data_IF_693641699411
#
_entry.id   IF_693641699411
#
_cell.length_a   1.000
_cell.length_b   1.000
_cell.length_c   1.000
_cell.angle_alpha   90.00
_cell.angle_beta   90.00
_cell.angle_gamma   90.00
#
_symmetry.space_group_name_H-M   'P 1'
#
loop_
_entity.id
_entity.type
_entity.pdbx_description
1 polymer ?
#
# COMPACT_ATOMS: atom_id res chain seq x y z
N UNK A 1 -17.64 9.20 -6.94
CA UNK A 1 -17.30 10.43 -7.45
C UNK A 1 -16.17 10.26 -8.05
N UNK A 2 -16.20 10.75 -9.20
CA UNK A 2 -14.48 10.68 -9.33
C UNK A 2 -13.64 11.76 -8.87
N UNK A 3 -12.83 11.56 -8.30
CA UNK A 3 -11.70 12.31 -7.41
C UNK A 3 -10.43 12.64 -8.14
N UNK A 4 -10.15 12.40 -9.51
CA UNK A 4 -8.87 12.19 -10.21
C UNK A 4 -8.96 13.49 -10.29
N UNK A 5 -7.70 14.27 -10.08
CA UNK A 5 -7.33 16.08 -10.80
C UNK A 5 -6.45 15.47 -12.44
N UNK A 6 -6.89 15.94 -13.31
CA UNK A 6 -5.98 16.00 -14.50
C UNK A 6 -4.82 16.51 -14.28
N UNK A 7 -3.77 15.95 -14.78
CA UNK A 7 -2.37 16.50 -14.01
C UNK A 7 -1.64 17.03 -12.78
N UNK A 8 -2.56 15.96 -11.78
CA UNK A 8 -1.89 15.75 -10.44
C UNK A 8 -1.80 14.36 -9.83
N UNK A 9 -0.52 14.12 -9.72
CA UNK A 9 -0.43 12.41 -9.92
C UNK A 9 -1.62 12.21 -8.01
N UNK A 10 -1.38 11.14 -8.17
CA UNK A 10 -2.33 10.58 -7.06
C UNK A 10 -1.94 9.57 -6.53
N UNK A 11 -1.75 8.87 -5.11
CA UNK A 11 -1.62 8.28 -4.53
C UNK A 11 -2.92 7.39 -3.64
N UNK A 12 -3.06 6.07 -3.81
CA UNK A 12 -3.84 5.43 -2.75
C UNK A 12 -2.95 4.81 -1.68
N UNK A 13 -3.46 4.51 -0.71
CA UNK A 13 -3.06 4.41 0.61
C UNK A 13 -3.85 3.03 1.30
N UNK A 14 -3.48 2.14 1.63
CA UNK A 14 -4.37 0.98 2.20
C UNK A 14 -4.32 1.69 3.93
N UNK A 15 -5.63 1.27 4.14
CA UNK A 15 -6.36 2.01 5.57
C UNK A 15 -5.32 1.14 7.18
N UNK A 16 -5.07 0.23 6.65
CA UNK A 16 -4.27 -0.68 7.50
C UNK A 16 -2.58 -0.98 7.67
N UNK A 17 -2.36 0.45 7.18
CA UNK A 17 -1.13 0.23 7.14
C UNK A 17 -0.21 1.42 7.95
N UNK A 18 -0.11 1.32 9.68
CA UNK A 18 0.03 2.00 10.63
C UNK A 18 1.79 2.13 10.59
N UNK A 19 2.65 1.63 9.70
CA UNK A 19 4.06 2.16 9.16
C UNK A 19 4.06 2.78 8.13
N UNK A 20 3.57 3.79 7.53
CA UNK A 20 3.15 4.56 6.68
C UNK A 20 4.08 6.00 7.30
N UNK A 21 5.36 6.33 6.79
CA UNK A 21 5.77 7.76 6.90
C UNK A 21 6.26 8.28 5.93
N UNK A 22 6.62 9.83 5.76
CA UNK A 22 7.07 10.96 5.18
C UNK A 22 7.68 10.15 4.05
N UNK A 23 8.92 9.22 4.39
CA UNK A 23 9.84 9.00 3.70
C UNK A 23 9.51 7.16 2.88
N UNK A 24 8.36 6.89 3.54
CA UNK A 24 8.21 5.89 3.10
C UNK A 24 6.75 5.95 1.43
N UNK A 25 6.34 7.25 1.97
CA UNK A 25 5.75 8.26 1.04
C UNK A 25 6.65 8.77 -0.04
N UNK A 26 7.45 9.28 -0.07
CA UNK A 26 8.94 9.99 -0.73
C UNK A 26 9.04 8.55 -1.75
N UNK A 27 9.63 7.44 -1.05
CA UNK A 27 10.32 6.13 -1.62
C UNK A 27 8.77 5.52 -2.65
N UNK A 28 7.96 5.62 -1.88
CA UNK A 28 6.38 5.29 -3.63
C UNK A 28 6.21 6.50 -4.34
N UNK A 29 6.33 7.34 -4.47
CA UNK A 29 6.35 8.81 -5.19
C UNK A 29 7.87 8.58 -6.46
N UNK A 30 9.19 8.04 -5.63
CA UNK A 30 10.33 7.79 -6.42
C UNK A 30 10.11 7.65 -7.61
N UNK A 31 10.70 8.27 -8.78
CA UNK A 31 10.82 8.25 -10.17
C UNK A 31 9.41 8.03 -10.52
N UNK A 32 8.10 7.98 -10.34
CA UNK A 32 7.05 8.51 -10.69
C UNK A 32 6.77 9.04 -12.01
N UNK A 33 7.58 9.33 -12.20
CA UNK A 33 7.31 10.46 -13.37
C UNK A 33 8.00 9.88 -14.51
N UNK A 34 8.67 9.02 -14.59
CA UNK A 34 9.64 8.31 -15.48
C UNK A 34 8.65 6.90 -15.41
N UNK A 35 8.17 6.35 -14.42
CA UNK A 35 7.77 4.87 -14.31
C UNK A 35 6.02 5.17 -14.80
N UNK A 36 5.57 5.65 -14.70
CA UNK A 36 3.70 6.10 -14.54
C UNK A 36 3.44 5.79 -13.54
N UNK A 37 3.61 4.56 -12.78
CA UNK A 37 3.31 3.86 -12.00
C UNK A 37 4.53 3.08 -10.26
N UNK A 38 4.26 3.64 -9.30
CA UNK A 38 4.56 2.38 -8.23
C UNK A 38 4.14 2.27 -7.27
N UNK A 39 4.31 0.88 -7.09
CA UNK A 39 3.38 -0.46 -6.60
C UNK A 39 4.71 -0.64 -4.74
N UNK A 40 3.70 0.04 -3.86
CA UNK A 40 4.48 -0.52 -2.76
C UNK A 40 3.42 -2.01 -1.98
N UNK A 41 4.27 -2.76 -2.29
CA UNK A 41 3.35 -4.24 -1.78
C UNK A 41 3.19 -4.41 -0.55
N UNK A 42 2.43 -5.26 0.04
CA UNK A 42 2.32 -5.85 1.14
C UNK A 42 2.97 -6.91 0.95
N UNK A 43 3.06 -8.11 2.50
CA UNK A 43 3.47 -8.98 2.80
C UNK A 43 2.94 -10.47 2.27
N UNK A 44 1.11 -10.25 2.60
CA UNK A 44 0.28 -10.73 2.11
C UNK A 44 0.11 -11.51 0.44
N UNK A 45 0.69 -10.36 -0.33
CA UNK A 45 0.48 -10.18 -1.57
C UNK A 45 -0.74 -9.33 -2.42
N UNK A 46 -1.13 -8.46 -1.02
CA UNK A 46 -1.61 -6.72 -1.68
C UNK A 46 -0.51 -6.23 -1.97
N UNK A 47 -1.31 -4.62 -1.80
CA UNK A 47 -0.56 -3.49 -1.72
C UNK A 47 -0.69 -2.54 -0.81
N UNK A 48 -0.03 -1.98 0.01
CA UNK A 48 -0.29 -0.87 0.93
C UNK A 48 0.01 0.39 0.26
N UNK A 49 0.28 1.00 -0.76
CA UNK A 49 0.43 2.23 -1.75
C UNK A 49 0.41 1.59 -2.93
N UNK A 50 -0.45 2.66 -3.65
CA UNK A 50 -0.46 2.56 -5.11
C UNK A 50 -0.08 4.08 -6.00
N UNK A 51 1.32 4.75 -5.89
CA UNK A 51 1.04 6.27 -6.51
C UNK A 51 0.59 6.21 -8.50
N UNK A 52 0.21 6.43 -8.38
CA UNK A 52 -0.02 7.25 -10.16
C UNK A 52 0.13 8.03 -10.74
N UNK A 53 0.86 8.47 -11.37
CA UNK A 53 1.33 9.71 -12.30
C UNK A 53 -0.02 10.16 -12.71
N UNK A 54 -0.32 9.81 -13.66
CA UNK A 54 -2.11 9.96 -14.32
C UNK A 54 -3.03 9.11 -13.77
N UNK A 55 -3.47 9.78 -12.43
CA UNK A 55 -5.41 9.16 -11.92
C UNK A 55 -6.03 8.51 -12.80
N UNK A 56 -6.03 8.69 -14.02
CA UNK A 56 -7.32 8.16 -14.86
C UNK A 56 -7.05 6.34 -14.93
N UNK A 57 -5.47 6.16 -14.94
CA UNK A 57 -4.96 4.60 -14.56
C UNK A 57 -5.54 4.05 -13.26
N UNK A 58 -6.07 4.26 -12.43
CA UNK A 58 -6.80 4.05 -11.50
C UNK A 58 -8.08 3.19 -11.69
N UNK A 59 -8.88 3.26 -12.86
CA UNK A 59 -9.70 2.34 -13.58
C UNK A 59 -9.06 1.14 -13.98
N UNK A 60 -8.37 0.84 -13.90
CA UNK A 60 -7.53 -0.64 -13.95
C UNK A 60 -7.54 -1.00 -12.90
N UNK A 61 -7.84 -0.88 -11.65
CA UNK A 61 -8.53 -1.81 -10.74
C UNK A 61 -9.76 -2.15 -10.41
N UNK A 62 -10.56 -1.99 -11.09
CA UNK A 62 -11.78 -2.42 -11.23
C UNK A 62 -12.21 -3.84 -12.02
N UNK A 63 -10.83 -4.10 -12.31
CA UNK A 63 -10.97 -6.01 -13.15
C UNK A 63 -9.83 -6.38 -12.33
N UNK A 64 -9.21 -5.60 -11.30
CA UNK A 64 -8.31 -6.33 -10.26
C UNK A 64 -9.36 -7.31 -9.31
N UNK A 65 -8.72 -8.78 -9.24
CA UNK A 65 -9.40 -9.05 -7.25
C UNK A 65 -8.73 -8.45 -6.55
N UNK A 66 -9.96 -8.20 -5.43
CA UNK A 66 -9.30 -7.82 -3.96
C UNK A 66 -8.84 -8.35 -3.42
N UNK A 67 -8.39 -8.24 -2.97
CA UNK A 67 -8.09 -9.06 -0.88
C UNK A 67 -7.89 -10.61 -1.06
N UNK A 68 -6.98 -10.91 -2.17
CA UNK A 68 -5.98 -11.92 -2.86
C UNK A 68 -4.77 -11.44 -2.54
N UNK A 69 -4.06 -12.89 -2.14
CA UNK A 69 -2.51 -13.14 -2.27
C UNK A 69 -1.73 -12.62 -3.60
N UNK A 70 -2.80 -12.49 -4.88
CA UNK A 70 -2.10 -11.82 -6.12
C UNK A 70 -2.67 -10.59 -5.93
N UNK A 71 -3.47 -10.11 -5.63
CA UNK A 71 -3.85 -8.61 -5.88
C UNK A 71 -2.95 -7.73 -6.09
N UNK A 72 -1.27 -7.34 -5.57
CA UNK A 72 -0.42 -6.63 -6.34
C UNK A 72 -0.25 -7.24 -7.86
N UNK A 73 -0.10 -8.44 -7.81
CA UNK A 73 0.44 -9.17 -9.31
C UNK A 73 -0.62 -8.53 -10.51
N UNK A 74 -2.04 -9.05 -9.73
CA UNK A 74 -2.96 -8.14 -11.23
C UNK A 74 -3.18 -6.76 -11.49
N UNK A 75 -2.93 -6.66 -10.39
CA UNK A 75 -2.59 -4.94 -10.31
C UNK A 75 -1.27 -4.47 -11.13
N UNK A 76 -0.24 -4.71 -11.21
CA UNK A 76 0.95 -4.56 -11.65
C UNK A 76 0.18 -5.04 -13.40
N UNK A 77 -0.20 -6.15 -13.50
CA UNK A 77 -0.40 -6.95 -14.82
C UNK A 77 -1.36 -5.50 -15.66
N UNK A 78 -2.55 -5.32 -15.05
CA UNK A 78 -3.32 -4.25 -15.48
C UNK A 78 -2.81 -3.11 -15.80
N UNK A 79 -2.02 -2.15 -14.89
CA UNK A 79 -1.57 -1.47 -15.42
C UNK A 79 -0.64 -2.10 -16.66
N UNK A 80 0.01 -2.59 -17.15
CA UNK A 80 1.01 -2.80 -18.15
C UNK A 80 0.40 -3.25 -19.04
N UNK A 81 -0.72 -3.86 -19.11
CA UNK A 81 -1.79 -4.30 -19.64
C UNK A 81 -2.26 -2.19 -20.61
N UNK A 82 -1.94 -1.85 -20.00
CA UNK A 82 -2.16 -0.27 -20.42
C UNK A 82 -1.04 0.60 -20.70
N UNK A 83 0.15 -0.28 -20.93
CA UNK A 83 1.34 0.57 -21.44
C UNK A 83 2.21 1.26 -20.48
N UNK A 84 1.47 1.13 -19.02
CA UNK A 84 2.35 1.89 -18.14
C UNK A 84 3.71 1.16 -17.36
N UNK A 85 4.76 1.35 -17.05
CA UNK A 85 5.95 0.92 -16.94
C UNK A 85 5.54 1.00 -14.78
N UNK A 86 5.77 -0.08 -14.21
CA UNK A 86 5.86 0.37 -12.67
C UNK A 86 6.70 -0.48 -11.63
N UNK A 87 6.84 0.59 -11.24
CA UNK A 87 8.23 0.22 -10.41
C UNK A 87 7.79 -0.27 -8.91
N UNK A 88 8.33 -0.20 -7.74
CA UNK A 88 8.48 -0.78 -6.60
C UNK A 88 8.92 -0.41 -5.73
N UNK A 89 7.84 -0.15 -4.68
CA UNK A 89 8.72 0.59 -3.36
C UNK A 89 8.68 -0.04 -2.21
N UNK A 90 8.77 0.13 -1.01
CA UNK A 90 9.40 -0.63 0.18
C UNK A 90 8.03 -1.87 0.20
N UNK A 91 8.45 -2.68 0.91
CA UNK A 91 7.62 -3.73 1.32
C UNK A 91 6.61 -3.75 2.74
N UNK A 92 5.73 -3.41 3.19
CA UNK A 92 5.25 -3.89 4.56
C UNK A 92 4.36 -4.52 4.86
N UNK A 93 3.42 -4.65 6.07
CA UNK A 93 2.95 -5.88 6.68
C UNK A 93 1.22 -5.04 6.92
N UNK A 94 0.55 -5.21 6.77
CA UNK A 94 -0.88 -5.02 6.81
C UNK A 94 -1.17 -5.78 8.15
N UNK A 95 -2.07 -4.86 8.75
CA UNK A 95 -2.55 -5.16 10.00
C UNK A 95 -4.03 -5.80 10.25
N UNK A 96 -4.01 -7.18 10.23
CA UNK A 96 -5.01 -7.92 9.88
C UNK A 96 -5.51 -8.67 11.09
N UNK A 97 -4.56 -9.28 11.77
CA UNK A 97 -4.61 -9.90 13.23
C UNK A 97 -4.30 -8.90 14.66
N UNK A 98 -4.50 -9.77 15.43
CA UNK A 98 -3.45 -9.53 16.93
C UNK A 98 -1.80 -8.84 16.74
N UNK A 99 -1.45 -10.78 16.05
CA UNK A 99 -0.47 -10.05 15.88
C UNK A 99 0.34 -9.29 14.83
N UNK A 100 -0.35 -9.56 13.96
CA UNK A 100 0.73 -8.61 13.26
C UNK A 100 0.40 -6.75 14.05
N UNK A 101 -0.28 -6.94 14.70
CA UNK A 101 -0.68 -5.21 15.46
C UNK A 101 0.33 -5.39 16.57
N UNK A 102 1.06 -5.95 16.96
CA UNK A 102 2.03 -6.24 17.82
C UNK A 102 3.61 -6.58 17.10
N UNK A 103 3.95 -7.05 16.01
CA UNK A 103 4.80 -7.23 14.91
C UNK A 103 4.81 -5.69 14.45
N UNK A 104 4.07 -5.22 13.59
CA UNK A 104 3.96 -3.74 13.38
C UNK A 104 4.01 -2.57 14.28
N UNK A 105 3.77 -2.65 15.52
CA UNK A 105 4.07 -1.92 16.49
C UNK A 105 5.09 -1.99 17.04
N UNK A 106 6.14 -2.80 17.25
CA UNK A 106 7.76 -2.68 17.60
C UNK A 106 8.09 -1.98 16.83
N UNK A 107 7.65 -0.97 15.38
CA UNK A 107 8.36 -0.21 14.69
C UNK A 107 7.71 0.57 14.39
N UNK A 108 6.72 0.87 15.04
CA UNK A 108 6.02 2.43 14.49
C UNK A 108 5.79 3.52 15.67
N UNK A 109 6.32 4.47 14.99
CA UNK A 109 5.91 5.69 16.20
C UNK A 109 4.69 6.04 16.23
N UNK A 110 4.55 7.72 17.01
CA UNK A 110 3.02 8.02 17.65
C UNK A 110 2.40 6.82 18.27
N UNK A 111 0.67 6.82 18.06
CA UNK A 111 -0.20 6.81 19.17
C UNK A 111 -0.25 5.15 18.63
N UNK A 112 0.44 4.78 17.34
CA UNK A 112 -0.15 3.23 17.60
C UNK A 112 0.37 1.93 18.68
N UNK A 113 1.60 2.11 18.65
CA UNK A 113 2.35 1.28 19.60
C UNK A 113 1.68 1.21 21.27
N UNK A 114 1.09 2.90 21.53
CA UNK A 114 0.81 2.69 22.63
C UNK A 114 -0.68 1.94 22.84
N UNK A 115 -1.88 2.39 21.58
CA UNK A 115 -2.59 1.67 20.94
C UNK A 115 -3.14 0.41 20.94
N UNK A 116 -2.02 -0.43 20.71
CA UNK A 116 -1.70 -2.18 20.71
C UNK A 116 -1.53 -2.37 22.15
N UNK A 117 -0.50 -1.32 23.00
CA UNK A 117 -0.85 -2.48 24.48
C UNK A 117 -1.81 -2.14 25.05
N UNK A 118 -2.76 -1.10 24.86
CA UNK A 118 -3.76 -0.83 26.02
C UNK A 118 -4.57 -1.67 25.39
N UNK A 119 -5.62 -1.90 23.86
CA UNK A 119 -6.25 -2.81 23.25
C UNK A 119 -6.26 -4.21 22.78
N UNK A 120 -4.98 -4.47 22.35
CA UNK A 120 -4.58 -5.12 21.93
C UNK A 120 -4.36 -6.54 22.66
N UNK A 121 -5.06 -8.04 22.78
CA UNK A 121 -4.15 -8.98 23.46
C UNK A 121 -3.45 -9.32 23.18
N UNK A 122 -2.32 -9.94 24.29
CA UNK A 122 -1.16 -10.45 23.73
C UNK A 122 -1.23 -11.47 22.87
N UNK A 123 -0.11 -11.51 22.34
CA UNK A 123 -0.27 -12.92 21.87
C UNK A 123 0.23 -14.35 22.90
N UNK A 124 -0.32 -15.24 22.45
CA UNK A 124 -0.16 -16.47 23.53
C UNK A 124 0.94 -17.42 22.73
N UNK A 125 2.25 -17.41 24.29
CA UNK A 125 3.32 -17.90 23.78
C UNK A 125 2.82 -19.25 23.51
N UNK A 126 3.39 -20.10 22.27
CA UNK A 126 3.21 -21.34 22.15
C UNK A 126 4.58 -22.04 23.02
#
# INVERSE_FOLDING_TARGET
>A
MDTALPDTASVLVGMDTPQLTPARLDALTNGLHELGAVLGPAEDGGWWGLALRDPSHATALRDVPMSTPDTAQWTVKALRERGVRVGYGPVLRDVDTAADAWTVSAGCAGTFPAAVAENVPRPVSR
#
